data_IF_307183852010
#
_entry.id   IF_307183852010
#
_cell.length_a   1.000
_cell.length_b   1.000
_cell.length_c   1.000
_cell.angle_alpha   90.00
_cell.angle_beta   90.00
_cell.angle_gamma   90.00
#
_symmetry.space_group_name_H-M   'P 1'
#
loop_
_entity.id
_entity.type
_entity.pdbx_description
1 polymer ?
#
# COMPACT_ATOMS: atom_id res chain seq x y z
N UNK A 1 -17.72 -7.84 18.02
CA UNK A 1 -16.81 -9.21 18.38
C UNK A 1 -15.65 -9.91 18.83
N UNK A 2 -15.46 -10.80 19.14
CA UNK A 2 -14.16 -11.29 19.94
C UNK A 2 -13.89 -12.12 18.63
N UNK A 3 -12.52 -12.11 17.57
CA UNK A 3 -11.85 -12.83 16.62
C UNK A 3 -11.12 -13.62 17.59
N UNK A 4 -10.53 -14.95 16.80
CA UNK A 4 -10.37 -15.86 16.93
C UNK A 4 -8.42 -15.46 17.24
N UNK A 5 -7.80 -15.86 17.76
CA UNK A 5 -6.10 -15.32 18.23
C UNK A 5 -5.31 -16.30 17.13
N UNK A 6 -5.40 -17.38 16.48
CA UNK A 6 -4.92 -18.32 15.82
C UNK A 6 -4.49 -17.94 14.43
N UNK A 7 -3.19 -18.25 14.64
CA UNK A 7 -2.62 -18.01 12.98
C UNK A 7 -1.95 -19.65 12.87
N UNK A 8 -1.64 -19.16 11.66
CA UNK A 8 -0.81 -20.50 10.76
C UNK A 8 0.21 -21.74 11.71
N UNK A 9 0.74 -20.80 12.55
CA UNK A 9 1.74 -20.89 13.35
C UNK A 9 1.26 -22.03 14.51
N UNK A 10 -0.04 -22.13 14.63
CA UNK A 10 -1.21 -22.63 15.80
C UNK A 10 -1.88 -24.08 15.01
N UNK A 11 -1.61 -24.20 13.76
CA UNK A 11 -1.88 -25.44 12.98
C UNK A 11 -1.19 -26.84 13.46
N UNK A 12 -1.72 -27.79 14.21
CA UNK A 12 -1.55 -28.76 14.37
C UNK A 12 -2.36 -29.89 13.40
N UNK A 13 -1.64 -31.24 13.26
CA UNK A 13 -2.28 -32.34 12.32
C UNK A 13 -3.34 -32.69 13.51
N UNK A 14 -4.60 -32.98 12.90
CA UNK A 14 -6.07 -33.15 13.06
C UNK A 14 -6.38 -32.83 13.84
N UNK A 15 -6.33 -31.82 14.70
CA UNK A 15 -6.55 -30.61 15.40
C UNK A 15 -7.51 -29.95 15.03
N UNK A 16 -8.60 -29.22 15.65
CA UNK A 16 -9.64 -28.56 15.40
C UNK A 16 -9.21 -27.05 15.78
N UNK A 17 -9.41 -26.26 14.74
CA UNK A 17 -9.01 -24.71 14.76
C UNK A 17 -10.31 -23.72 14.48
N UNK A 18 -10.08 -22.37 15.01
CA UNK A 18 -10.85 -21.31 14.84
C UNK A 18 -9.70 -20.25 14.71
N UNK A 19 -10.44 -19.83 13.11
CA UNK A 19 -8.94 -19.00 12.73
C UNK A 19 -9.72 -17.45 11.96
N UNK A 20 -8.99 -16.66 12.37
CA UNK A 20 -9.80 -15.70 10.92
C UNK A 20 -8.68 -14.95 10.09
N UNK A 21 -9.31 -15.34 8.39
CA UNK A 21 -8.18 -15.12 7.36
C UNK A 21 -9.11 -14.70 6.49
N UNK A 22 -8.11 -13.78 5.69
CA UNK A 22 -8.66 -13.30 4.60
C UNK A 22 -8.46 -14.60 3.31
N UNK A 23 -9.45 -14.05 2.44
CA UNK A 23 -9.61 -15.36 1.07
C UNK A 23 -8.96 -14.52 -0.04
N UNK A 24 -7.51 -15.04 -0.65
CA UNK A 24 -7.11 -14.53 -1.61
C UNK A 24 -7.67 -15.47 -3.36
N UNK A 25 -7.52 -16.26 -3.13
CA UNK A 25 -7.85 -17.07 -4.65
C UNK A 25 -8.80 -18.17 -4.41
N UNK A 26 -9.77 -18.39 -4.77
CA UNK A 26 -10.45 -19.72 -4.98
C UNK A 26 -10.31 -20.20 -6.36
N UNK A 27 -10.10 -21.35 -6.38
CA UNK A 27 -9.65 -22.47 -7.27
C UNK A 27 -10.74 -23.58 -7.10
N UNK A 28 -11.23 -24.06 -8.58
CA UNK A 28 -12.08 -25.05 -8.42
C UNK A 28 -10.87 -26.40 -8.23
N UNK A 29 -11.55 -27.35 -7.54
CA UNK A 29 -11.14 -28.52 -7.01
C UNK A 29 -11.20 -29.59 -7.86
N UNK A 30 -9.98 -30.60 -8.07
CA UNK A 30 -10.27 -31.94 -8.95
C UNK A 30 -10.60 -33.26 -8.05
N UNK A 31 -11.22 -34.22 -8.37
CA UNK A 31 -11.31 -35.28 -7.60
C UNK A 31 -12.72 -35.53 -6.32
N UNK A 32 -12.22 -35.27 -5.32
CA UNK A 32 -12.95 -35.68 -3.93
C UNK A 32 -12.68 -33.96 -3.67
N UNK A 33 -12.27 -33.32 -4.45
CA UNK A 33 -11.61 -31.56 -3.74
C UNK A 33 -12.99 -30.81 -4.46
N UNK A 34 -13.69 -29.95 -3.94
CA UNK A 34 -14.79 -29.00 -4.36
C UNK A 34 -14.08 -27.47 -5.21
N UNK A 35 -12.94 -27.27 -3.89
CA UNK A 35 -12.21 -26.16 -4.12
C UNK A 35 -10.88 -25.67 -3.00
N UNK A 36 -10.58 -25.18 -4.05
CA UNK A 36 -9.07 -25.41 -3.17
C UNK A 36 -9.34 -23.37 -3.05
N UNK A 37 -8.90 -22.94 -1.85
CA UNK A 37 -8.91 -22.01 -1.63
C UNK A 37 -7.58 -21.62 -0.85
N UNK A 38 -7.18 -20.15 -1.08
CA UNK A 38 -5.69 -19.53 -0.92
C UNK A 38 -5.92 -18.71 -0.05
N UNK A 39 -5.75 -18.72 1.74
CA UNK A 39 -6.17 -17.69 2.79
C UNK A 39 -4.44 -17.33 3.18
N UNK A 40 -4.99 -16.21 3.71
CA UNK A 40 -3.44 -15.60 4.39
C UNK A 40 -4.72 -15.14 5.77
N UNK A 41 -3.83 -15.37 6.79
CA UNK A 41 -3.84 -15.17 8.25
C UNK A 41 -3.79 -13.88 8.61
N UNK A 42 -4.44 -13.45 10.23
CA UNK A 42 -4.22 -12.21 10.53
C UNK A 42 -2.54 -11.83 10.65
N UNK A 43 -1.74 -12.64 10.54
CA UNK A 43 -0.34 -12.12 10.37
C UNK A 43 -0.05 -12.48 9.06
N UNK A 44 -0.43 -12.57 7.91
CA UNK A 44 -0.28 -12.64 6.46
C UNK A 44 0.24 -13.60 5.84
N UNK A 45 0.67 -14.71 6.99
CA UNK A 45 0.99 -16.03 6.37
C UNK A 45 -0.27 -17.14 5.67
N UNK A 46 0.55 -17.06 4.55
CA UNK A 46 -0.22 -18.04 3.65
C UNK A 46 -0.75 -19.54 3.82
N UNK A 47 -2.23 -19.86 4.15
CA UNK A 47 -2.73 -21.07 4.31
C UNK A 47 -3.91 -21.41 3.27
N UNK A 48 -3.17 -22.55 3.01
CA UNK A 48 -4.29 -23.34 1.94
C UNK A 48 -5.16 -23.90 2.45
N UNK A 49 -6.89 -24.04 2.35
CA UNK A 49 -7.51 -24.29 2.77
C UNK A 49 -8.11 -25.35 1.78
N UNK A 50 -8.06 -26.49 1.88
CA UNK A 50 -9.19 -27.75 1.27
C UNK A 50 -10.53 -27.84 1.60
N UNK A 51 -11.42 -27.42 0.72
CA UNK A 51 -12.88 -27.94 0.99
C UNK A 51 -12.81 -29.75 0.10
N UNK A 52 -13.56 -30.33 0.61
CA UNK A 52 -14.13 -31.63 -0.05
C UNK A 52 -15.88 -31.78 -0.51
N UNK A 53 -15.76 -32.19 -1.51
CA UNK A 53 -17.10 -32.47 -2.62
C UNK A 53 -18.59 -33.21 -1.42
N UNK A 54 -17.94 -33.56 -0.10
CA UNK A 54 -18.48 -34.15 0.46
C UNK A 54 -19.40 -33.43 1.82
N UNK A 55 -18.54 -32.26 1.74
CA UNK A 55 -19.23 -30.90 2.46
C UNK A 55 -20.47 -30.08 2.11
N UNK A 56 -20.71 -29.17 3.04
CA UNK A 56 -21.68 -28.14 2.35
C UNK A 56 -20.87 -27.55 1.43
N UNK A 57 -21.42 -26.68 0.49
CA UNK A 57 -21.28 -25.84 -0.61
C UNK A 57 -20.91 -24.25 0.74
N UNK A 58 -19.70 -24.02 0.17
CA UNK A 58 -18.92 -22.22 1.16
C UNK A 58 -18.88 -21.74 -0.15
N UNK A 59 -19.66 -20.18 -0.06
CA UNK A 59 -19.12 -19.38 -0.96
C UNK A 59 -18.07 -18.43 -0.65
N UNK A 60 -16.80 -18.35 -1.00
CA UNK A 60 -15.69 -17.60 -0.86
C UNK A 60 -15.70 -16.29 -2.27
N UNK A 61 -15.33 -15.23 -1.23
CA UNK A 61 -15.57 -14.29 -2.56
C UNK A 61 -13.96 -13.78 -2.02
N UNK A 62 -12.62 -13.58 -3.41
CA UNK A 62 -11.53 -13.04 -3.20
C UNK A 62 -11.93 -11.77 -2.50
N UNK A 63 -11.06 -11.41 -1.20
CA UNK A 63 -10.55 -10.02 -0.74
C UNK A 63 -10.96 -10.14 0.45
N UNK A 64 -12.24 -10.73 0.67
CA UNK A 64 -13.18 -10.97 2.04
C UNK A 64 -12.50 -11.26 2.69
N UNK A 65 -12.87 -11.24 4.43
CA UNK A 65 -12.50 -12.09 5.25
C UNK A 65 -13.79 -12.74 6.02
N UNK A 66 -13.33 -14.27 6.75
CA UNK A 66 -13.97 -15.12 7.23
C UNK A 66 -13.50 -15.62 8.32
N UNK A 67 -14.18 -16.20 9.48
CA UNK A 67 -13.71 -16.83 10.36
C UNK A 67 -14.20 -17.96 9.96
N UNK A 68 -13.56 -18.79 9.98
CA UNK A 68 -13.31 -20.29 9.75
C UNK A 68 -13.53 -20.98 11.32
N UNK A 69 -14.30 -21.68 11.61
CA UNK A 69 -14.88 -22.32 13.06
C UNK A 69 -14.57 -23.78 12.67
N UNK A 70 -13.83 -24.99 12.95
CA UNK A 70 -13.69 -25.89 14.08
C UNK A 70 -12.91 -26.56 12.40
N UNK A 71 -11.80 -25.46 11.42
CA UNK A 71 -11.30 -25.96 10.74
C UNK A 71 -10.30 -27.26 11.05
N UNK A 72 -10.39 -27.83 10.53
CA UNK A 72 -9.36 -29.23 11.07
C UNK A 72 -7.93 -28.41 9.91
N UNK A 73 -6.55 -28.86 11.19
CA UNK A 73 -5.55 -28.74 10.49
C UNK A 73 -4.54 -30.18 10.36
N UNK A 74 -3.99 -29.66 9.28
CA UNK A 74 -3.20 -30.76 8.13
C UNK A 74 -1.82 -30.15 8.44
N UNK A 75 -0.94 -31.11 8.22
CA UNK A 75 0.50 -30.83 8.31
C UNK A 75 0.94 -32.23 7.51
N UNK A 76 1.48 -31.87 6.04
CA UNK A 76 2.10 -32.69 5.50
C UNK A 76 3.68 -32.85 5.30
N UNK A 77 4.20 -33.67 6.46
CA UNK A 77 5.68 -34.25 6.65
C UNK A 77 6.46 -34.09 5.22
N UNK A 78 6.12 -34.43 3.93
CA UNK A 78 6.85 -34.89 2.92
C UNK A 78 7.12 -33.48 2.32
N UNK A 79 6.17 -32.40 2.47
CA UNK A 79 5.76 -31.18 1.78
C UNK A 79 6.58 -30.26 2.53
N UNK A 80 6.47 -30.16 4.03
CA UNK A 80 6.83 -29.37 5.14
C UNK A 80 5.75 -28.39 4.70
N UNK A 81 4.33 -28.87 4.79
CA UNK A 81 3.13 -27.69 3.99
C UNK A 81 2.13 -27.96 5.24
N UNK A 82 1.43 -26.78 5.89
CA UNK A 82 0.66 -27.03 6.93
C UNK A 82 -0.38 -26.42 5.89
N UNK A 83 -1.75 -26.71 6.16
CA UNK A 83 -3.29 -26.36 5.34
C UNK A 83 -4.26 -26.39 6.93
N UNK A 84 -5.16 -25.85 5.86
CA UNK A 84 -6.92 -26.09 6.73
C UNK A 84 -7.44 -26.98 6.13
N UNK A 85 -8.41 -27.95 6.56
CA UNK A 85 -9.22 -28.73 5.88
C UNK A 85 -10.91 -28.60 6.09
N UNK A 86 -11.70 -28.19 5.57
CA UNK A 86 -13.23 -28.64 5.97
C UNK A 86 -13.58 -29.37 6.61
N UNK A 87 -12.99 -30.19 7.63
CA UNK A 87 -13.34 -30.88 8.85
C UNK A 87 -14.23 -31.45 8.84
N UNK A 88 -14.28 -32.92 7.31
CA UNK A 88 -15.59 -33.64 6.91
C UNK A 88 -16.98 -32.74 7.28
N UNK A 89 -17.02 -31.52 6.64
CA UNK A 89 -18.43 -30.70 6.84
C UNK A 89 -19.00 -30.18 8.32
N UNK A 90 -17.76 -30.15 8.89
CA UNK A 90 -18.36 -29.47 10.61
C UNK A 90 -17.28 -28.04 10.32
N UNK A 91 -17.12 -27.81 9.81
CA UNK A 91 -16.55 -26.45 9.08
C UNK A 91 -17.47 -25.42 9.27
N UNK A 92 -17.78 -24.39 10.12
CA UNK A 92 -18.80 -22.91 9.81
C UNK A 92 -17.66 -21.95 8.85
N UNK A 93 -18.53 -21.37 8.22
CA UNK A 93 -17.66 -20.21 7.92
C UNK A 93 -18.76 -18.61 7.71
N UNK A 94 -17.90 -17.91 8.80
CA UNK A 94 -18.81 -16.52 8.75
C UNK A 94 -18.04 -15.30 8.16
N UNK A 95 -18.92 -14.87 7.41
CA UNK A 95 -18.01 -13.70 6.65
C UNK A 95 -17.73 -12.92 7.79
N UNK A 96 -16.79 -11.79 7.55
CA UNK A 96 -16.40 -10.71 8.57
C UNK A 96 -16.32 -9.70 7.44
N UNK A 97 -16.80 -8.74 7.47
CA UNK A 97 -17.44 -7.06 6.70
C UNK A 97 -16.37 -6.01 7.93
N UNK A 98 -14.60 -6.47 7.10
CA UNK A 98 -14.20 -5.38 7.31
C UNK A 98 -13.91 -5.45 8.98
N UNK A 99 -12.81 -6.94 9.23
CA UNK A 99 -11.91 -6.83 10.60
C UNK A 99 -11.20 -5.43 10.75
N UNK A 100 -11.28 -5.14 11.92
CA UNK A 100 -10.25 -3.81 12.69
C UNK A 100 -8.85 -4.27 12.06
N UNK A 101 -7.95 -3.40 11.58
CA UNK A 101 -6.55 -3.39 11.45
C UNK A 101 -5.52 -4.07 12.50
N UNK A 102 -6.35 -4.04 13.43
CA UNK A 102 -5.18 -4.27 14.44
C UNK A 102 -5.99 -6.13 15.07
N UNK A 103 -6.82 -6.69 14.43
CA UNK A 103 -7.03 -8.22 13.83
C UNK A 103 -6.87 -8.45 12.90
N UNK A 104 -6.48 -8.06 11.63
CA UNK A 104 -5.98 -8.33 10.73
C UNK A 104 -5.12 -7.43 9.80
N UNK A 105 -4.24 -6.94 10.51
CA UNK A 105 -3.30 -6.39 9.39
C UNK A 105 -3.04 -6.49 7.88
N UNK A 106 -3.37 -5.36 6.99
CA UNK A 106 -3.20 -5.71 5.33
C UNK A 106 -2.16 -6.00 5.05
N UNK A 107 -1.69 -7.12 4.75
CA UNK A 107 -0.20 -7.40 4.31
C UNK A 107 -0.03 -7.70 2.78
N UNK A 108 1.02 -6.35 2.51
CA UNK A 108 1.33 -6.96 1.12
C UNK A 108 1.94 -8.22 1.19
N UNK A 109 1.49 -8.92 -0.23
CA UNK A 109 1.70 -9.63 -0.48
C UNK A 109 3.14 -10.09 -0.92
N UNK A 110 4.01 -10.46 -0.04
CA UNK A 110 5.21 -10.62 -0.36
C UNK A 110 5.57 -11.79 -1.34
N UNK A 111 6.35 -11.75 -2.21
CA UNK A 111 6.62 -12.71 -3.28
C UNK A 111 7.65 -13.45 -2.58
N UNK A 112 7.12 -15.12 -3.42
CA UNK A 112 8.30 -15.86 -2.76
C UNK A 112 8.78 -16.51 -3.96
N UNK A 113 10.20 -16.82 -4.18
CA UNK A 113 11.04 -17.46 -5.15
C UNK A 113 10.38 -18.53 -5.86
N UNK A 114 10.76 -18.68 -7.15
CA UNK A 114 11.53 -19.49 -8.22
C UNK A 114 12.08 -19.69 -8.92
N UNK A 115 13.04 -20.13 -9.30
CA UNK A 115 14.34 -20.34 -9.43
C UNK A 115 13.74 -20.97 -11.15
N UNK A 116 14.36 -20.88 -12.17
CA UNK A 116 14.61 -20.88 -13.54
C UNK A 116 14.09 -22.70 -13.62
N UNK A 117 13.34 -22.75 -14.94
CA UNK A 117 13.56 -23.37 -16.09
C UNK A 117 13.48 -23.57 -17.25
N UNK A 118 14.21 -23.06 -18.37
CA UNK A 118 14.12 -22.65 -19.93
C UNK A 118 13.83 -23.95 -20.34
N UNK A 119 12.84 -24.20 -21.41
CA UNK A 119 12.71 -24.73 -22.58
C UNK A 119 11.48 -23.73 -23.60
N UNK A 120 11.54 -23.35 -24.31
CA UNK A 120 11.64 -23.96 -25.76
C UNK A 120 11.05 -23.05 -26.56
N UNK A 121 11.89 -22.56 -27.83
CA UNK A 121 11.35 -21.88 -29.01
C UNK A 121 9.91 -22.12 -29.78
N UNK A 122 9.25 -21.47 -30.17
CA UNK A 122 8.17 -21.51 -31.64
C UNK A 122 7.29 -20.54 -32.03
N UNK A 123 7.68 -19.70 -32.68
CA UNK A 123 6.97 -19.03 -33.93
C UNK A 123 5.63 -18.13 -34.01
N UNK A 124 5.53 -16.87 -34.14
CA UNK A 124 4.43 -15.36 -34.46
C UNK A 124 3.58 -15.67 -35.58
N UNK A 125 2.42 -15.47 -35.86
CA UNK A 125 2.57 -14.32 -36.22
C UNK A 125 1.39 -13.21 -36.13
N UNK A 126 1.62 -12.18 -35.89
CA UNK A 126 0.91 -10.71 -36.11
C UNK A 126 -0.52 -10.40 -35.93
N UNK A 127 -1.01 -9.79 -35.05
CA UNK A 127 -0.93 -8.36 -35.75
C UNK A 127 -2.10 -7.61 -34.83
N UNK A 128 -1.34 -6.16 -34.06
CA UNK A 128 -2.08 -5.10 -33.34
C UNK A 128 -0.79 -4.29 -33.09
N UNK A 129 -0.89 -3.11 -33.31
CA UNK A 129 -0.21 -2.26 -32.63
C UNK A 129 0.01 -1.71 -31.45
N UNK A 130 1.12 -2.41 -30.56
CA UNK A 130 1.48 -2.47 -28.66
C UNK A 130 2.72 -1.41 -29.32
N UNK A 131 2.96 -0.21 -29.19
CA UNK A 131 4.26 0.23 -28.82
C UNK A 131 4.30 0.12 -27.12
N UNK A 132 5.18 -0.96 -27.06
CA UNK A 132 5.37 -1.91 -25.45
C UNK A 132 6.43 -0.78 -25.92
N UNK A 133 6.32 0.37 -24.64
CA UNK A 133 7.44 0.71 -24.13
C UNK A 133 7.81 -0.52 -23.02
N UNK A 134 9.27 -0.76 -23.77
CA UNK A 134 10.29 -2.20 -23.24
C UNK A 134 9.97 -2.13 -21.70
N UNK A 135 9.81 -1.37 -20.67
CA UNK A 135 9.65 -1.12 -18.72
C UNK A 135 8.22 -1.30 -18.39
N UNK A 136 8.18 -1.19 -17.31
CA UNK A 136 6.69 -0.98 -16.31
C UNK A 136 6.61 0.25 -16.10
N UNK A 137 5.01 0.09 -15.54
CA UNK A 137 4.23 1.06 -15.29
C UNK A 137 4.60 1.93 -13.63
N UNK A 138 4.79 2.82 -13.14
CA UNK A 138 5.46 3.39 -11.62
C UNK A 138 4.25 4.46 -11.55
N UNK A 139 3.26 4.43 -9.99
CA UNK A 139 2.55 4.61 -9.77
C UNK A 139 3.40 5.54 -8.74
N UNK A 140 3.06 7.27 -8.05
CA UNK A 140 3.59 7.69 -7.38
C UNK A 140 2.70 8.50 -6.67
N UNK A 141 2.67 8.97 -5.22
CA UNK A 141 1.93 9.94 -4.57
C UNK A 141 3.15 10.40 -3.18
N UNK A 142 3.46 11.74 -2.96
CA UNK A 142 3.88 12.19 -1.89
C UNK A 142 3.02 12.77 -0.43
N UNK A 143 3.41 12.45 0.80
CA UNK A 143 2.66 12.52 2.08
C UNK A 143 3.90 13.94 2.36
N UNK A 144 3.45 15.12 2.46
CA UNK A 144 3.66 16.00 3.52
C UNK A 144 3.68 16.47 4.66
N UNK A 145 4.59 16.32 5.60
CA UNK A 145 4.16 17.65 6.77
C UNK A 145 5.25 18.68 7.02
N UNK A 146 4.36 19.95 8.24
CA UNK A 146 4.88 21.35 7.76
C UNK A 146 6.32 21.74 8.42
N UNK A 147 7.38 22.59 7.95
CA UNK A 147 8.34 22.83 8.17
C UNK A 147 8.01 24.28 8.96
N UNK A 148 7.14 24.75 9.04
CA UNK A 148 6.96 26.25 9.62
C UNK A 148 4.94 25.75 10.11
N UNK A 149 5.20 26.60 11.07
CA UNK A 149 3.68 26.79 11.77
C UNK A 149 2.67 26.21 10.49
N UNK A 150 1.91 25.80 10.73
CA UNK A 150 0.57 25.53 10.08
C UNK A 150 -0.04 26.95 9.42
N UNK A 151 -0.07 28.14 9.82
CA UNK A 151 -0.43 29.37 9.53
C UNK A 151 0.06 29.97 8.69
N UNK A 152 1.88 29.81 8.16
CA UNK A 152 2.40 30.21 7.09
C UNK A 152 2.57 28.94 6.05
N UNK A 153 2.30 27.61 6.35
CA UNK A 153 2.27 26.96 5.16
C UNK A 153 1.85 27.54 3.87
N UNK A 154 2.86 26.98 2.44
CA UNK A 154 2.37 27.41 1.71
C UNK A 154 2.40 26.35 0.30
N UNK A 155 1.44 25.87 -0.15
CA UNK A 155 1.55 24.24 -0.57
C UNK A 155 2.44 24.48 -1.86
N UNK A 156 2.77 26.01 -2.28
CA UNK A 156 3.29 25.44 -3.68
C UNK A 156 5.13 26.34 -3.34
N UNK A 157 5.29 26.38 -1.76
CA UNK A 157 6.73 26.53 -1.38
C UNK A 157 6.66 25.44 -0.99
N UNK A 158 8.02 24.46 -1.78
CA UNK A 158 8.67 23.53 -0.73
C UNK A 158 9.52 23.88 0.48
N UNK A 159 9.72 25.06 0.62
CA UNK A 159 10.79 25.51 2.02
C UNK A 159 10.11 25.25 3.36
N UNK A 160 8.23 25.39 2.93
CA UNK A 160 7.12 25.49 3.70
C UNK A 160 6.98 24.02 4.11
N UNK A 161 7.23 23.37 3.53
CA UNK A 161 7.32 21.73 3.32
C UNK A 161 8.31 20.97 3.85
N UNK A 162 7.87 19.91 4.40
CA UNK A 162 9.00 18.51 4.42
C UNK A 162 8.45 17.15 4.05
N UNK A 163 9.02 16.55 3.44
CA UNK A 163 8.34 14.56 3.30
C UNK A 163 8.49 14.04 4.27
N UNK A 164 7.33 13.37 4.46
CA UNK A 164 6.79 12.41 5.21
C UNK A 164 7.08 10.70 4.90
N UNK A 165 6.31 10.86 3.67
CA UNK A 165 6.46 9.46 3.04
C UNK A 165 5.93 9.38 1.91
N UNK A 166 6.55 9.08 0.85
CA UNK A 166 6.39 8.21 -0.18
C UNK A 166 5.35 6.95 -0.90
N UNK A 167 4.47 6.99 -1.27
CA UNK A 167 3.66 6.13 -1.40
C UNK A 167 4.10 5.74 -3.03
N UNK A 168 4.41 4.73 -3.46
CA UNK A 168 4.89 4.04 -4.67
C UNK A 168 4.00 2.61 -5.33
N UNK A 169 3.76 2.60 -6.48
CA UNK A 169 3.02 1.31 -6.96
C UNK A 169 3.70 0.56 -8.23
N UNK A 170 4.05 -0.54 -8.63
CA UNK A 170 4.14 -0.81 -9.63
C UNK A 170 3.91 -2.03 -10.68
N UNK A 171 3.48 -2.21 -11.68
CA UNK A 171 3.30 -3.00 -12.40
C UNK A 171 4.31 -3.35 -13.89
N UNK A 172 4.43 -4.62 -14.27
CA UNK A 172 5.49 -4.54 -15.27
C UNK A 172 4.52 -4.80 -16.80
N UNK A 173 3.47 -4.74 -16.17
CA UNK A 173 2.40 -4.53 -17.48
C UNK A 173 1.32 -4.12 -17.62
N UNK A 174 0.17 -3.36 -18.49
CA UNK A 174 -1.36 -3.32 -18.37
C UNK A 174 -1.97 -4.34 -17.52
N UNK A 175 -2.88 -4.15 -16.70
CA UNK A 175 -3.49 -5.21 -16.13
C UNK A 175 -2.76 -6.45 -14.88
N UNK A 176 -1.82 -6.05 -15.43
CA UNK A 176 -0.75 -6.99 -14.32
C UNK A 176 -1.22 -6.83 -12.57
N UNK A 177 -0.20 -7.50 -11.69
CA UNK A 177 -0.53 -7.46 -10.40
C UNK A 177 0.30 -6.18 -10.15
N UNK A 178 -0.88 -5.32 -9.02
CA UNK A 178 0.18 -4.14 -8.59
C UNK A 178 0.90 -4.22 -7.47
N UNK A 179 1.92 -4.31 -7.30
CA UNK A 179 2.96 -4.23 -5.96
C UNK A 179 2.82 -2.43 -5.62
N UNK A 180 2.58 -2.63 -4.22
CA UNK A 180 2.31 -0.95 -3.35
C UNK A 180 3.06 -0.90 -2.60
N UNK A 181 4.25 0.19 -2.03
CA UNK A 181 4.68 -0.22 -0.55
C UNK A 181 4.49 1.73 -0.37
N UNK A 182 4.86 2.01 0.48
CA UNK A 182 4.95 3.34 1.26
C UNK A 182 6.34 3.62 2.20
N UNK A 183 6.83 3.89 1.57
CA UNK A 183 8.74 4.34 2.06
C UNK A 183 8.63 5.68 2.95
N UNK A 184 8.56 5.41 4.23
CA UNK A 184 8.50 6.26 5.35
C UNK A 184 9.99 6.91 5.89
N UNK A 185 10.13 8.28 5.98
CA UNK A 185 11.23 8.87 6.74
C UNK A 185 11.03 8.78 8.14
N UNK A 186 12.20 7.76 8.53
CA UNK A 186 12.06 8.25 10.42
C UNK A 186 12.82 8.73 11.13
N UNK A 187 12.93 9.95 10.91
CA UNK A 187 13.33 11.36 11.24
C UNK A 187 12.97 12.88 11.34
N UNK A 188 12.54 13.54 12.14
CA UNK A 188 12.80 14.86 11.80
C UNK A 188 13.99 15.87 11.05
N UNK A 189 15.02 15.20 11.08
CA UNK A 189 16.29 15.50 10.43
C UNK A 189 16.57 15.55 8.80
N UNK A 190 17.38 16.66 8.03
CA UNK A 190 17.56 16.27 6.86
C UNK A 190 18.10 14.91 6.59
N UNK A 191 18.92 14.71 7.53
CA UNK A 191 19.59 13.30 6.97
C UNK A 191 18.64 12.12 6.72
N UNK A 192 17.12 12.43 7.18
CA UNK A 192 16.41 11.19 7.68
C UNK A 192 15.16 11.32 6.22
N UNK A 193 15.21 12.92 5.85
CA UNK A 193 14.51 12.83 4.42
C UNK A 193 15.49 12.50 3.49
N UNK A 194 16.70 12.43 3.32
CA UNK A 194 17.64 12.35 2.33
C UNK A 194 17.94 10.93 2.45
N UNK A 195 17.62 10.12 3.21
CA UNK A 195 17.16 8.27 3.41
C UNK A 195 16.21 8.12 2.47
N UNK A 196 15.11 8.89 2.87
CA UNK A 196 13.85 8.23 2.22
C UNK A 196 14.26 8.42 0.88
N UNK A 197 14.91 9.66 -0.21
CA UNK A 197 15.31 9.59 -1.53
C UNK A 197 15.99 8.53 -1.43
N UNK A 198 17.11 8.42 -1.07
CA UNK A 198 17.46 7.21 -1.70
C UNK A 198 17.16 6.20 -1.84
N UNK A 199 16.14 6.09 -0.93
CA UNK A 199 15.26 4.55 -0.13
C UNK A 199 14.23 4.18 -1.64
N UNK A 200 13.66 5.70 -1.92
CA UNK A 200 12.68 6.26 -3.09
C UNK A 200 14.14 5.64 -4.49
N UNK A 201 15.07 6.00 -4.80
CA UNK A 201 15.77 5.51 -5.87
C UNK A 201 16.43 3.81 -6.06
N UNK A 202 16.52 3.48 -5.03
CA UNK A 202 16.54 1.85 -5.06
C UNK A 202 15.67 1.15 -5.29
N UNK A 203 14.36 1.75 -4.63
CA UNK A 203 12.94 0.69 -5.03
C UNK A 203 12.62 0.93 -6.44
N UNK A 204 12.90 2.08 -6.76
CA UNK A 204 12.32 2.61 -8.55
C UNK A 204 13.42 1.64 -9.25
N UNK A 205 14.94 2.05 -9.11
CA UNK A 205 15.86 1.70 -9.81
C UNK A 205 15.75 0.05 -9.76
N UNK A 206 15.28 -0.49 -9.08
CA UNK A 206 15.31 -1.99 -8.99
C UNK A 206 14.28 -2.63 -9.93
N UNK A 207 13.44 -1.79 -10.47
CA UNK A 207 12.26 -2.16 -11.20
C UNK A 207 11.98 -1.62 -12.34
N UNK A 208 13.14 -1.15 -12.77
CA UNK A 208 12.90 -0.23 -14.27
C UNK A 208 11.97 0.21 -14.92
N UNK A 209 11.35 0.89 -14.62
CA UNK A 209 10.12 1.29 -14.90
C UNK A 209 10.26 2.48 -16.21
N UNK A 210 9.11 2.25 -17.11
CA UNK A 210 9.47 3.16 -18.30
C UNK A 210 7.97 3.84 -18.07
N UNK A 211 7.50 3.80 -17.37
CA UNK A 211 6.35 5.08 -17.06
C UNK A 211 6.08 5.22 -15.95
N UNK A 212 5.26 6.61 -15.50
CA UNK A 212 5.31 7.33 -14.39
C UNK A 212 3.92 7.85 -14.27
N UNK A 213 3.62 7.65 -13.36
CA UNK A 213 1.88 8.15 -13.27
C UNK A 213 1.54 8.76 -11.86
N UNK A 214 0.29 9.81 -12.06
CA UNK A 214 0.77 10.56 -10.91
C UNK A 214 -0.47 11.00 -10.58
N UNK A 215 -1.10 11.73 -9.68
CA UNK A 215 -2.37 12.77 -10.04
C UNK A 215 -2.15 13.63 -9.11
N UNK A 216 -2.34 15.01 -9.74
CA UNK A 216 -1.75 16.22 -9.55
C UNK A 216 -0.19 16.28 -9.16
N UNK A 217 0.89 15.51 -9.69
CA UNK A 217 1.72 15.44 -9.92
C UNK A 217 2.96 16.26 -10.02
N UNK A 218 2.45 16.90 -11.33
CA UNK A 218 2.70 18.20 -11.94
C UNK A 218 2.79 19.22 -11.11
N UNK A 219 1.61 18.85 -10.28
CA UNK A 219 1.38 20.73 -9.56
C UNK A 219 1.58 20.43 -8.44
N UNK A 220 1.88 19.32 -7.66
CA UNK A 220 2.76 19.18 -6.28
C UNK A 220 3.45 18.22 -6.01
N UNK A 221 3.77 17.03 -6.48
CA UNK A 221 4.87 15.91 -5.81
C UNK A 221 5.60 16.71 -6.88
N UNK A 222 5.94 16.23 -7.81
CA UNK A 222 7.64 16.70 -8.61
C UNK A 222 8.07 17.45 -8.25
N UNK A 223 7.41 18.91 -8.69
CA UNK A 223 8.08 19.97 -7.94
C UNK A 223 8.62 20.00 -6.54
N UNK A 224 8.11 19.30 -5.55
CA UNK A 224 8.50 19.18 -4.47
C UNK A 224 9.80 18.54 -4.18
N UNK A 225 9.40 17.03 -4.85
CA UNK A 225 10.64 16.25 -4.98
C UNK A 225 11.89 16.31 -5.55
N UNK A 226 11.40 17.46 -6.13
CA UNK A 226 12.49 18.36 -6.69
C UNK A 226 13.73 19.48 -5.99
N UNK A 227 12.49 19.97 -5.60
CA UNK A 227 13.63 21.23 -4.91
C UNK A 227 13.46 20.95 -3.29
N UNK A 228 13.28 20.43 -2.92
CA UNK A 228 13.28 19.66 -1.31
C UNK A 228 14.77 19.02 -1.90
N UNK A 229 14.64 17.73 -2.48
CA UNK A 229 16.11 17.27 -2.35
C UNK A 229 16.99 18.36 -2.75
N UNK A 230 16.97 19.18 -3.63
CA UNK A 230 18.06 20.42 -3.70
C UNK A 230 18.76 21.59 -2.56
N UNK A 231 16.95 21.51 -2.00
CA UNK A 231 17.14 22.29 -0.86
C UNK A 231 18.19 22.13 0.91
N UNK A 232 17.89 20.20 0.80
CA UNK A 232 18.92 19.42 1.94
C UNK A 232 20.50 18.66 1.38
N UNK A 233 20.28 19.23 0.00
CA UNK A 233 21.49 18.44 -0.86
C UNK A 233 22.59 19.67 -0.55
N UNK A 234 22.40 20.61 -0.94
CA UNK A 234 23.20 21.94 -0.49
C UNK A 234 23.45 21.84 0.65
N UNK A 235 22.88 21.03 1.79
CA UNK A 235 23.68 21.28 3.35
C UNK A 235 24.67 20.37 3.19
N UNK A 236 25.28 19.10 2.14
CA UNK A 236 25.65 18.35 2.57
C UNK A 236 26.36 17.51 1.16
N UNK A 237 27.47 16.99 0.57
CA UNK A 237 28.24 16.33 -0.01
C UNK A 237 28.17 15.09 -0.69
N UNK A 238 27.68 14.22 0.63
CA UNK A 238 27.78 13.06 0.74
C UNK A 238 26.38 12.21 -0.24
N UNK A 239 25.32 13.07 -0.55
CA UNK A 239 23.90 12.61 -0.96
C UNK A 239 24.41 12.62 -2.67
N UNK A 240 25.30 13.20 -3.20
CA UNK A 240 25.54 13.35 -5.15
C UNK A 240 25.13 12.61 -5.80
N UNK A 241 24.70 11.16 -5.56
CA UNK A 241 24.19 10.34 -6.44
C UNK A 241 23.07 10.04 -5.65
N UNK A 242 22.59 10.19 -4.82
CA UNK A 242 20.87 10.10 -4.88
C UNK A 242 20.35 11.05 -5.35
N UNK A 243 21.02 12.50 -5.43
CA UNK A 243 20.40 13.81 -6.04
C UNK A 243 20.26 13.91 -7.87
N UNK A 244 21.60 12.90 -7.94
CA UNK A 244 21.54 12.80 -9.33
C UNK A 244 20.73 11.62 -9.82
N UNK A 245 20.22 10.49 -9.24
CA UNK A 245 18.79 10.01 -9.38
C UNK A 245 17.78 10.41 -9.54
N UNK A 246 17.39 11.34 -8.60
CA UNK A 246 16.01 11.91 -8.45
C UNK A 246 15.83 13.12 -9.68
N UNK A 247 17.05 13.56 -10.00
CA UNK A 247 16.97 14.26 -11.14
C UNK A 247 17.39 13.87 -12.29
N UNK A 248 17.22 12.58 -12.49
CA UNK A 248 17.25 11.72 -13.66
C UNK A 248 15.99 11.04 -13.71
N UNK A 249 15.42 10.65 -12.73
CA UNK A 249 14.22 9.83 -12.81
C UNK A 249 13.15 10.82 -12.83
N UNK A 250 12.91 12.06 -12.36
CA UNK A 250 11.98 12.66 -12.09
C UNK A 250 12.08 14.50 -13.22
N UNK A 251 13.39 14.16 -13.80
CA UNK A 251 14.37 15.37 -14.66
C UNK A 251 12.55 15.67 -15.77
N UNK A 252 13.25 16.72 -15.99
CA UNK A 252 12.18 17.09 -17.20
C UNK A 252 12.62 16.19 -18.34
N UNK A 253 11.20 15.79 -19.29
CA UNK A 253 10.96 14.56 -19.73
C UNK A 253 12.12 14.25 -20.86
N UNK A 254 12.82 15.49 -21.70
CA UNK A 254 13.80 15.17 -22.28
C UNK A 254 15.40 14.29 -22.18
N UNK A 255 15.17 14.47 -20.64
CA UNK A 255 16.53 13.72 -20.25
C UNK A 255 17.10 12.13 -20.48
N UNK A 256 17.90 12.05 -20.73
CA UNK A 256 17.98 10.70 -20.50
C UNK A 256 18.10 9.74 -19.70
N UNK A 257 16.99 8.70 -19.39
CA UNK A 257 16.68 8.12 -18.39
C UNK A 257 15.07 8.53 -17.21
N UNK A 258 15.14 9.66 -17.70
CA UNK A 258 13.77 10.24 -17.44
C UNK A 258 12.35 9.42 -17.70
N UNK A 259 11.70 9.48 -16.55
CA UNK A 259 10.48 8.23 -16.69
C UNK A 259 9.09 9.17 -17.41
N UNK A 260 8.52 8.41 -18.56
CA UNK A 260 7.55 8.93 -19.39
C UNK A 260 6.24 9.16 -18.33
N UNK A 261 6.43 10.67 -17.86
CA UNK A 261 5.46 10.96 -17.11
C UNK A 261 4.13 10.88 -17.31
N UNK A 262 2.84 10.69 -17.13
CA UNK A 262 1.64 10.80 -17.22
C UNK A 262 0.39 11.57 -15.76
N UNK A 263 0.16 12.96 -15.75
CA UNK A 263 -0.42 13.17 -14.93
C UNK A 263 -1.81 12.85 -14.94
N UNK A 264 -2.39 12.20 -14.45
CA UNK A 264 -3.94 11.97 -14.11
C UNK A 264 -4.93 12.74 -14.06
N UNK A 265 -4.42 13.90 -13.45
CA UNK A 265 -5.11 15.26 -12.98
C UNK A 265 -6.19 15.10 -14.00
N UNK A 266 -7.30 15.69 -13.81
CA UNK A 266 -8.44 16.54 -14.49
C UNK A 266 -8.97 17.58 -13.66
N UNK A 267 -9.91 17.29 -12.60
CA UNK A 267 -10.42 17.83 -11.81
C UNK A 267 -10.46 17.01 -10.49
N UNK A 268 -11.18 17.69 -9.30
CA UNK A 268 -11.52 17.40 -8.19
C UNK A 268 -10.09 16.31 -7.32
N UNK A 269 -10.67 15.62 -6.08
CA UNK A 269 -9.82 14.72 -5.81
C UNK A 269 -9.99 13.39 -6.67
N UNK A 270 -8.46 12.40 -6.54
CA UNK A 270 -8.58 11.02 -6.76
C UNK A 270 -9.99 10.16 -6.45
N UNK A 271 -10.18 11.02 -5.36
CA UNK A 271 -11.40 10.09 -4.82
C UNK A 271 -13.02 10.33 -5.44
N UNK A 272 -13.00 11.38 -5.90
CA UNK A 272 -14.02 11.70 -6.75
C UNK A 272 -13.92 11.28 -8.23
N UNK A 273 -12.79 10.92 -8.76
CA UNK A 273 -12.32 10.38 -9.93
C UNK A 273 -12.09 8.87 -9.93
N UNK A 274 -12.23 7.92 -8.97
CA UNK A 274 -11.94 6.67 -8.84
C UNK A 274 -12.93 5.68 -7.71
N UNK A 275 -13.28 5.10 -7.67
CA UNK A 275 -13.86 4.16 -6.28
C UNK A 275 -12.68 4.13 -5.12
N UNK A 276 -11.85 4.94 -4.76
CA UNK A 276 -10.73 4.96 -3.83
C UNK A 276 -11.29 4.10 -2.48
N UNK A 277 -10.90 3.56 -1.91
CA UNK A 277 -10.87 2.98 -0.32
C UNK A 277 -11.03 4.57 0.90
N UNK A 278 -12.07 4.90 1.72
CA UNK A 278 -11.62 5.81 2.13
C UNK A 278 -10.96 5.31 3.46
N UNK A 279 -9.61 5.72 4.41
CA UNK A 279 -9.39 5.72 5.32
C UNK A 279 -9.97 6.28 6.52
N UNK A 280 -10.16 5.87 7.68
CA UNK A 280 -10.59 6.46 8.64
C UNK A 280 -10.16 6.60 10.01
N UNK A 281 -9.85 7.76 10.69
CA UNK A 281 -8.56 7.68 11.40
C UNK A 281 -9.13 7.16 13.15
N UNK A 282 -10.35 6.97 13.23
CA UNK A 282 -10.89 6.80 14.32
C UNK A 282 -10.92 5.14 14.51
N UNK A 283 -10.20 4.00 13.83
CA UNK A 283 -9.73 3.02 14.17
C UNK A 283 -9.02 2.68 14.07
N UNK A 284 -7.62 3.57 14.05
CA UNK A 284 -6.08 3.43 14.40
C UNK A 284 -6.11 3.65 15.85
N UNK A 285 -5.29 3.08 16.69
CA UNK A 285 -5.48 3.50 18.13
C UNK A 285 -3.85 4.50 18.41
N UNK A 286 -4.56 5.70 18.31
CA UNK A 286 -3.84 6.98 18.60
C UNK A 286 -4.40 8.02 19.44
N UNK A 287 -3.19 8.69 20.08
CA UNK A 287 -3.88 10.28 21.03
C UNK A 287 -4.78 11.34 20.39
N UNK A 288 -4.58 11.36 18.74
CA UNK A 288 -4.99 12.03 18.30
C UNK A 288 -6.58 12.57 17.56
N UNK A 289 -7.01 13.45 18.06
CA UNK A 289 -8.35 13.80 17.16
C UNK A 289 -7.90 14.94 16.54
N UNK A 290 -8.61 15.11 15.34
CA UNK A 290 -8.29 15.56 14.20
C UNK A 290 -9.07 17.28 14.26
N UNK A 291 -10.07 17.05 14.89
CA UNK A 291 -11.08 17.85 15.35
C UNK A 291 -10.54 19.56 14.97
N UNK A 292 -9.48 19.90 16.79
CA UNK A 292 -8.51 20.60 16.45
C UNK A 292 -7.77 21.71 15.57
N UNK A 293 -7.16 20.68 14.68
CA UNK A 293 -6.40 20.26 13.52
C UNK A 293 -7.35 21.23 12.71
N UNK A 294 -8.11 20.35 11.52
CA UNK A 294 -9.48 21.31 11.23
C UNK A 294 -9.47 22.29 11.04
N UNK A 295 -10.01 22.58 12.37
CA UNK A 295 -10.41 24.06 13.01
C UNK A 295 -9.54 24.85 12.88
N UNK A 296 -8.13 25.02 12.60
CA UNK A 296 -7.02 25.90 12.55
C UNK A 296 -6.60 25.73 10.96
N UNK A 297 -7.24 24.47 10.19
CA UNK A 297 -6.86 24.90 8.84
C UNK A 297 -8.53 25.40 8.47
N UNK A 298 -8.95 25.48 9.10
CA UNK A 298 -10.57 26.22 8.36
C UNK A 298 -10.10 27.74 8.76
N UNK A 299 -9.89 28.32 9.91
CA UNK A 299 -9.59 29.55 10.24
C UNK A 299 -8.28 29.81 8.92
N UNK A 300 -7.16 29.04 8.60
CA UNK A 300 -6.82 29.47 7.50
C UNK A 300 -7.22 29.21 5.91
N UNK A 301 -8.48 28.72 5.97
CA UNK A 301 -9.47 28.99 4.70
C UNK A 301 -8.74 27.69 3.69
N UNK A 302 -8.15 26.85 4.26
CA UNK A 302 -7.65 25.13 3.68
C UNK A 302 -8.50 24.39 3.98
N UNK A 303 -9.43 24.34 4.75
CA UNK A 303 -10.64 23.19 5.22
C UNK A 303 -12.04 23.67 4.44
N UNK A 304 -12.68 23.39 3.57
CA UNK A 304 -13.94 23.95 3.76
C UNK A 304 -14.80 24.35 4.92
N UNK A 305 -15.88 25.44 4.94
CA UNK A 305 -16.41 25.47 5.69
C UNK A 305 -17.89 25.08 5.79
N UNK A 306 -18.40 23.83 4.86
CA UNK A 306 -19.63 23.14 4.88
C UNK A 306 -19.20 21.34 5.28
N UNK A 307 -17.39 21.51 5.17
CA UNK A 307 -17.41 20.11 6.16
C UNK A 307 -17.69 19.47 7.61
N UNK A 308 -18.04 18.95 8.00
CA UNK A 308 -17.80 18.03 8.90
C UNK A 308 -15.94 18.24 9.53
N UNK A 309 -16.33 18.78 11.04
CA UNK A 309 -14.82 18.57 11.71
C UNK A 309 -14.57 17.37 12.19
N UNK A 310 -15.97 16.61 12.76
CA UNK A 310 -15.84 15.53 13.54
C UNK A 310 -16.15 14.42 12.42
N UNK A 311 -15.90 14.46 11.09
CA UNK A 311 -16.02 13.21 9.91
C UNK A 311 -14.40 12.03 10.29
N UNK A 312 -14.42 11.37 10.71
CA UNK A 312 -13.89 10.46 10.58
C UNK A 312 -13.01 9.88 9.79
N UNK A 313 -13.38 10.16 8.26
CA UNK A 313 -12.41 10.07 7.09
C UNK A 313 -11.31 11.06 7.41
N UNK A 314 -10.39 10.04 6.72
CA UNK A 314 -8.89 10.78 6.45
C UNK A 314 -8.80 12.06 5.73
N UNK A 315 -8.27 13.36 5.55
CA UNK A 315 -8.20 13.65 4.39
C UNK A 315 -6.64 14.25 3.70
N UNK A 316 -6.35 14.95 2.76
CA UNK A 316 -4.65 15.52 2.80
C UNK A 316 -4.74 16.28 3.60
N UNK A 317 -5.30 17.37 4.18
CA UNK A 317 -5.31 18.33 4.90
C UNK A 317 -5.21 17.76 6.84
N UNK A 318 -5.34 16.51 7.02
CA UNK A 318 -5.44 15.49 8.36
C UNK A 318 -3.89 15.21 8.07
N UNK A 319 -2.96 14.83 6.87
CA UNK A 319 -2.00 13.86 6.93
C UNK A 319 -0.95 14.90 8.03
N UNK A 320 -0.57 16.01 8.05
CA UNK A 320 0.28 16.77 8.37
C UNK A 320 0.99 16.26 9.88
N UNK A 321 -0.69 16.66 10.67
CA UNK A 321 -1.25 16.56 12.27
C UNK A 321 -0.97 14.98 12.34
N UNK A 322 -1.25 13.99 11.57
CA UNK A 322 -0.76 13.13 11.91
C UNK A 322 0.99 12.69 11.71
N UNK A 323 1.20 13.11 10.64
CA UNK A 323 3.09 13.18 10.05
C UNK A 323 3.63 13.35 11.07
N UNK A 324 3.53 14.83 11.61
CA UNK A 324 4.54 15.12 13.19
C UNK A 324 4.02 14.44 13.79
N UNK A 325 3.34 13.95 14.76
CA UNK A 325 2.98 13.13 15.60
C UNK A 325 3.85 11.56 15.45
N UNK A 326 3.78 11.06 14.43
CA UNK A 326 4.54 9.74 13.89
C UNK A 326 6.03 10.23 13.94
N UNK A 327 6.47 11.33 13.29
CA UNK A 327 7.89 11.68 13.14
C UNK A 327 8.26 12.05 14.96
N UNK A 328 7.60 12.76 15.43
CA UNK A 328 8.30 13.32 16.77
C UNK A 328 8.28 11.88 17.93
N UNK A 329 7.37 10.46 17.14
CA UNK A 329 7.46 9.60 18.44
C UNK A 329 8.93 8.69 17.85
N UNK A 330 8.74 8.43 16.50
CA UNK A 330 10.05 7.52 15.78
C UNK A 330 11.11 8.53 16.44
N UNK A 331 11.46 9.60 16.41
CA UNK A 331 13.10 10.53 16.98
C UNK A 331 13.60 10.26 18.10
N UNK A 332 12.03 10.39 18.86
CA UNK A 332 12.39 10.13 20.58
C UNK A 332 13.15 7.99 20.53
N UNK A 333 13.54 7.39 19.48
CA UNK A 333 13.61 6.37 19.86
C UNK A 333 12.79 5.01 20.23
N UNK A 334 11.25 5.72 20.12
CA UNK A 334 10.36 4.91 20.04
C UNK A 334 9.69 3.83 19.26
N UNK A 335 10.26 3.56 18.74
CA UNK A 335 10.81 2.61 17.38
C UNK A 335 9.51 1.63 17.41
N UNK A 336 9.48 1.02 18.66
CA UNK A 336 8.31 -0.20 18.78
C UNK A 336 6.62 0.23 19.57
N UNK A 337 6.97 1.91 19.89
CA UNK A 337 5.92 2.33 20.52
C UNK A 337 4.32 1.68 19.44
N UNK A 338 3.01 1.23 20.41
CA UNK A 338 1.87 0.74 19.93
C UNK A 338 1.70 2.20 18.98
N UNK A 339 1.43 3.54 19.54
CA UNK A 339 1.07 4.45 19.07
C UNK A 339 1.77 5.09 17.61
N UNK A 340 3.23 4.99 17.11
CA UNK A 340 3.78 5.32 16.47
C UNK A 340 3.57 4.26 15.37
N UNK A 341 3.15 2.81 15.76
CA UNK A 341 3.05 1.98 14.24
C UNK A 341 1.39 2.00 14.18
N UNK A 342 0.03 2.32 14.74
CA UNK A 342 -1.10 2.81 14.48
C UNK A 342 -0.82 4.28 13.77
N UNK A 343 -0.25 4.90 13.68
CA UNK A 343 -0.03 6.42 13.04
C UNK A 343 0.89 5.89 11.95
N UNK A 344 1.54 5.08 11.34
CA UNK A 344 2.35 4.52 10.41
C UNK A 344 1.24 3.97 9.63
N UNK A 345 0.12 3.14 10.10
CA UNK A 345 -0.43 2.37 9.34
C UNK A 345 -1.69 3.11 8.67
N UNK A 346 -2.09 4.22 9.44
CA UNK A 346 -2.93 4.71 9.15
C UNK A 346 -2.78 6.07 7.78
N UNK A 347 -1.39 6.47 8.03
CA UNK A 347 -0.44 6.88 6.76
C UNK A 347 -0.44 5.96 5.63
N UNK A 348 -0.06 4.90 6.18
CA UNK A 348 0.20 3.90 5.07
C UNK A 348 -1.46 3.74 4.23
N UNK A 349 -2.29 3.39 4.54
CA UNK A 349 -3.67 3.12 4.35
C UNK A 349 -3.77 4.36 3.72
N UNK A 350 -3.90 6.00 3.96
CA UNK A 350 -3.91 6.83 3.35
C UNK A 350 -3.30 6.75 1.72
N UNK A 351 -1.83 6.68 1.89
CA UNK A 351 -1.39 6.82 0.86
C UNK A 351 -1.54 6.11 0.27
N UNK A 352 -1.55 4.40 0.26
CA UNK A 352 -1.85 3.46 -1.02
C UNK A 352 -3.22 3.72 -1.36
N UNK A 353 -4.26 4.43 -0.98
CA UNK A 353 -5.52 4.94 -1.58
C UNK A 353 -5.35 5.87 -2.97
N UNK A 354 -3.94 6.57 -2.37
CA UNK A 354 -4.08 7.29 -3.66
C UNK A 354 -2.82 6.98 -4.75
N UNK A 355 -2.75 6.30 -4.60
CA UNK A 355 -1.93 5.26 -5.57
C UNK A 355 -2.06 3.87 -6.31
N UNK A 356 -2.91 3.16 -5.50
CA UNK A 356 -3.25 2.37 -6.24
C UNK A 356 -4.53 2.30 -7.87
N UNK A 357 -5.21 3.08 -7.18
CA UNK A 357 -6.62 3.33 -7.78
C UNK A 357 -5.83 4.30 -9.47
N UNK A 358 -4.81 4.85 -9.48
CA UNK A 358 -4.12 5.43 -10.82
C UNK A 358 -3.77 3.94 -11.75
N UNK A 359 -3.97 2.99 -11.50
CA UNK A 359 -3.32 1.80 -12.42
C UNK A 359 -4.88 1.70 -13.26
N UNK A 360 -6.00 1.29 -12.12
CA UNK A 360 -6.93 1.42 -13.04
C UNK A 360 -7.77 2.70 -13.86
N UNK A 361 -7.43 3.87 -13.19
CA UNK A 361 -7.57 5.20 -13.89
C UNK A 361 -7.01 5.59 -15.61
N UNK A 362 -5.44 4.73 -15.27
CA UNK A 362 -4.83 4.56 -16.94
C UNK A 362 -5.16 4.00 -17.92
N UNK A 363 -5.13 2.07 -17.36
CA UNK A 363 -5.74 1.48 -18.19
C UNK A 363 -7.55 1.96 -18.79
N UNK A 364 -8.36 2.96 -17.78
CA UNK A 364 -9.57 3.26 -18.32
C UNK A 364 -9.20 4.19 -19.17
N UNK A 365 -8.39 5.00 -19.53
CA UNK A 365 -7.93 6.30 -20.44
C UNK A 365 -7.37 5.53 -21.15
N UNK A 366 -6.41 4.72 -21.39
CA UNK A 366 -5.22 4.26 -22.26
C UNK A 366 -4.15 5.40 -21.98
N UNK A 367 -3.81 5.16 -21.31
CA UNK A 367 -2.55 5.60 -20.54
C UNK A 367 -1.27 4.75 -20.66
#
# INVERSE_FOLDING_TARGET
MEYPSATRDDIEQDVEIDILVRVEEVNDGRGKIDSLVRTVDRLGNSIPLTVFESNPEYQFTPGNWYVLRRASGNYYERKDRLELRSNFGKLSVDAVPDPSPEVAPVLAADSTDAETQSVGDATQPTAGADTATDGGTLALDIETVSAVPESEVDLDDSSTLELLCVAVGYRDRPGGHVETEVLFREGTDDRSELQLYADLCDWIEARDPARLLTYNGSGFDLPHLRTRIDLIADASDLWSETVKCVVRLFGTSDGPGALDHTDLYERGSLADATDSRATYWDVYRHSLDPTDWRGEQREAGRYPDDWDLDDPRVRGGDVPGFGDRYLSLVADGAGDDPEARALRELLRHYAVADVDPLFTLADARGA
#
